data_IF_383356555158
#
_entry.id   IF_383356555158
#
_cell.length_a   1.000
_cell.length_b   1.000
_cell.length_c   1.000
_cell.angle_alpha   90.00
_cell.angle_beta   90.00
_cell.angle_gamma   90.00
#
_symmetry.space_group_name_H-M   'P 1'
#
loop_
_entity.id
_entity.type
_entity.pdbx_description
1 polymer ?
#
# COMPACT_ATOMS: atom_id res chain seq x y z
N UNK A 1 -11.27 0.26 5.38
CA UNK A 1 -11.74 0.11 4.77
C UNK A 1 -10.86 -0.45 3.63
N UNK A 2 -11.48 -1.97 3.26
CA UNK A 2 -10.10 -3.02 2.41
C UNK A 2 -11.09 -2.49 0.85
N UNK A 3 -9.79 -2.23 0.31
CA UNK A 3 -9.63 -1.88 -0.58
C UNK A 3 -10.57 -0.83 -1.85
N UNK A 4 -10.83 0.00 -0.98
CA UNK A 4 -12.10 1.49 -1.18
C UNK A 4 -12.00 1.86 -2.87
N UNK A 5 -10.62 1.80 -3.40
CA UNK A 5 -10.63 2.57 -4.46
C UNK A 5 -11.38 1.89 -5.90
N UNK A 6 -11.13 -0.34 -5.71
CA UNK A 6 -11.80 -0.79 -6.88
C UNK A 6 -11.61 -0.77 -7.93
N UNK A 7 -12.53 -0.99 -9.01
CA UNK A 7 -12.50 -1.07 -10.41
C UNK A 7 -12.80 0.48 -10.91
N UNK A 8 -12.29 1.40 -10.23
CA UNK A 8 -12.71 2.64 -10.63
C UNK A 8 -12.12 3.48 -11.78
N UNK A 9 -12.53 4.16 -12.38
CA UNK A 9 -11.59 5.22 -13.33
C UNK A 9 -10.81 6.28 -12.46
N UNK A 10 -9.90 6.91 -12.98
CA UNK A 10 -8.75 7.66 -12.51
C UNK A 10 -9.69 9.05 -11.77
N UNK A 11 -10.87 9.78 -12.18
CA UNK A 11 -11.75 10.46 -12.17
C UNK A 11 -12.11 10.12 -10.76
N UNK A 12 -13.08 9.29 -10.51
CA UNK A 12 -13.52 8.55 -9.42
C UNK A 12 -12.78 7.96 -8.79
N UNK A 13 -11.55 7.66 -8.49
CA UNK A 13 -10.65 7.25 -7.59
C UNK A 13 -10.11 8.41 -6.66
N UNK A 14 -9.83 9.78 -7.57
CA UNK A 14 -9.56 10.97 -6.70
C UNK A 14 -10.43 11.56 -5.79
N UNK A 15 -12.05 11.46 -6.59
CA UNK A 15 -13.13 11.94 -5.90
C UNK A 15 -13.20 11.18 -4.37
N UNK A 16 -13.25 9.82 -4.58
CA UNK A 16 -12.87 8.77 -3.28
C UNK A 16 -11.91 8.97 -2.13
N UNK A 17 -10.61 9.45 -2.81
CA UNK A 17 -9.62 9.64 -2.24
C UNK A 17 -9.54 10.87 -1.04
N UNK A 18 -10.37 11.89 -1.78
CA UNK A 18 -10.28 13.27 -1.21
C UNK A 18 -11.51 13.43 -0.48
N UNK A 19 -12.30 12.30 -0.04
CA UNK A 19 -13.64 12.16 1.12
C UNK A 19 -13.46 11.20 1.64
N UNK A 20 -12.35 9.84 1.58
CA UNK A 20 -12.39 8.92 2.66
C UNK A 20 -11.91 9.46 3.52
N UNK A 21 -10.62 10.16 3.78
CA UNK A 21 -10.19 11.14 5.00
C UNK A 21 -10.93 11.76 5.94
N UNK A 22 -12.01 11.90 5.69
CA UNK A 22 -13.16 12.86 6.29
C UNK A 22 -14.12 12.02 6.77
N UNK A 23 -14.37 11.07 6.78
CA UNK A 23 -15.40 10.16 7.05
C UNK A 23 -15.40 9.88 8.62
N UNK A 24 -14.35 9.83 9.38
CA UNK A 24 -13.85 9.43 10.61
C UNK A 24 -12.90 9.84 10.77
N UNK A 25 -12.55 10.22 12.53
CA UNK A 25 -10.89 10.70 12.91
C UNK A 25 -10.21 9.91 12.79
N UNK A 26 -10.24 8.25 12.79
CA UNK A 26 -9.29 7.26 12.63
C UNK A 26 -9.72 6.70 11.84
N UNK A 27 -9.11 6.09 10.21
CA UNK A 27 -8.88 5.41 9.25
C UNK A 27 -7.93 4.34 8.94
N UNK A 28 -8.08 3.12 8.88
CA UNK A 28 -7.29 2.52 8.11
C UNK A 28 -8.04 2.15 6.69
N UNK A 29 -6.63 2.23 6.09
CA UNK A 29 -7.16 1.87 4.50
C UNK A 29 -6.17 0.85 4.21
N UNK A 30 -6.85 -0.13 3.60
CA UNK A 30 -5.92 -1.44 2.76
C UNK A 30 -6.32 -1.81 1.48
N UNK A 31 -5.05 -1.09 0.25
CA UNK A 31 -5.25 -1.11 -0.87
C UNK A 31 -3.88 -1.92 -1.32
N UNK A 32 -3.73 -2.37 -2.59
CA UNK A 32 -2.93 -2.66 -3.31
C UNK A 32 -2.00 -1.76 -4.04
N UNK A 33 -1.24 -2.19 -4.58
CA UNK A 33 0.16 -1.34 -5.41
C UNK A 33 -0.43 -0.62 -6.58
N UNK A 34 -1.96 -1.47 -7.06
CA UNK A 34 -2.13 -1.11 -8.44
C UNK A 34 -3.04 0.56 -7.71
N UNK A 35 -3.93 0.10 -6.62
CA UNK A 35 -5.04 1.05 -5.89
C UNK A 35 -4.40 2.23 -5.37
N UNK A 36 -2.80 1.99 -4.99
CA UNK A 36 -2.03 3.08 -4.14
C UNK A 36 -1.94 4.00 -5.44
N UNK A 37 -1.65 4.34 -6.92
CA UNK A 37 -0.98 5.08 -7.67
C UNK A 37 -1.52 6.28 -8.00
N UNK A 38 -0.38 7.13 -8.10
CA UNK A 38 -1.10 8.40 -9.03
C UNK A 38 -1.54 9.63 -8.09
N UNK A 39 -3.03 9.86 -8.28
CA UNK A 39 -4.12 10.09 -7.76
C UNK A 39 -4.59 10.12 -6.33
N UNK A 40 -4.17 8.62 -5.75
CA UNK A 40 -4.90 8.22 -4.80
C UNK A 40 -3.45 8.64 -3.74
N UNK A 41 -2.19 8.49 -4.00
CA UNK A 41 -1.38 8.61 -3.06
C UNK A 41 -0.99 10.44 -3.06
N UNK A 42 -0.96 11.44 -4.03
CA UNK A 42 -0.96 12.50 -4.00
C UNK A 42 -2.81 13.10 -3.50
N UNK A 43 -3.72 13.07 -3.19
CA UNK A 43 -4.09 13.47 -2.49
C UNK A 43 -4.91 12.98 -0.96
N UNK A 44 -4.04 11.90 -1.05
CA UNK A 44 -3.88 11.39 0.72
C UNK A 44 -3.14 11.11 1.25
N UNK A 45 -2.00 11.76 0.64
CA UNK A 45 -0.83 12.19 1.69
C UNK A 45 -0.61 13.07 2.45
N UNK A 46 -1.59 14.20 2.87
CA UNK A 46 -1.68 15.01 3.83
C UNK A 46 -2.73 14.88 4.99
N UNK A 47 -3.48 13.41 4.75
CA UNK A 47 -4.12 12.59 5.99
C UNK A 47 -3.25 11.76 6.35
N UNK A 48 -2.05 11.11 5.89
CA UNK A 48 -1.87 9.94 6.75
C UNK A 48 -0.77 10.06 7.38
N UNK A 49 -0.99 9.78 9.00
CA UNK A 49 -0.07 9.49 10.03
C UNK A 49 0.65 8.63 10.24
N UNK A 50 0.31 7.56 9.70
CA UNK A 50 1.34 6.23 9.74
C UNK A 50 1.05 5.48 7.86
N UNK A 51 1.84 4.72 7.36
CA UNK A 51 2.25 4.10 6.22
C UNK A 51 2.98 2.86 6.70
N UNK A 52 2.25 1.85 5.91
CA UNK A 52 2.78 0.27 6.00
C UNK A 52 2.92 -0.44 4.61
N UNK A 53 3.79 -1.27 4.50
CA UNK A 53 4.04 -2.48 3.83
C UNK A 53 4.20 -3.40 4.14
N UNK A 54 3.01 -4.66 3.46
CA UNK A 54 2.61 -5.80 3.92
C UNK A 54 3.57 -6.46 2.64
N UNK A 55 4.89 -7.04 3.24
CA UNK A 55 5.95 -7.81 2.69
C UNK A 55 5.22 -9.42 2.75
N UNK A 56 4.60 -10.25 1.32
CA UNK A 56 4.52 -11.37 1.63
C UNK A 56 5.68 -12.15 1.34
N UNK A 57 6.18 -13.11 1.98
CA UNK A 57 7.22 -14.13 1.77
C UNK A 57 6.81 -15.51 1.46
N UNK A 58 7.40 -16.05 0.26
CA UNK A 58 6.57 -17.41 -0.68
C UNK A 58 7.61 -18.23 -0.38
N UNK A 59 7.42 -19.16 0.21
CA UNK A 59 8.33 -20.39 0.06
C UNK A 59 8.80 -20.92 -1.69
N UNK A 60 8.21 -20.31 -2.48
CA UNK A 60 8.54 -20.73 -3.90
C UNK A 60 9.42 -20.82 -4.71
N UNK A 61 10.10 -21.61 -4.95
CA UNK A 61 12.09 -21.22 -5.18
C UNK A 61 11.79 -20.25 -6.73
N UNK A 62 10.62 -20.32 -7.45
CA UNK A 62 10.39 -19.66 -8.72
C UNK A 62 9.36 -18.27 -8.52
N UNK A 63 9.16 -17.78 -7.44
CA UNK A 63 8.69 -16.38 -6.55
C UNK A 63 9.18 -15.38 -7.35
N UNK A 64 8.13 -14.92 -7.83
CA UNK A 64 7.93 -13.52 -8.63
C UNK A 64 7.85 -12.15 -8.11
N UNK A 65 9.31 -11.68 -7.52
CA UNK A 65 9.25 -10.79 -6.92
C UNK A 65 8.58 -9.35 -6.88
N UNK A 66 8.11 -8.51 -6.22
CA UNK A 66 7.73 -7.49 -6.37
C UNK A 66 7.81 -6.32 -5.62
N UNK A 67 7.58 -4.92 -5.59
CA UNK A 67 8.86 -3.82 -4.92
C UNK A 67 7.53 -2.67 -5.48
N UNK A 68 7.84 -1.48 -4.19
CA UNK A 68 6.70 -0.05 -4.41
C UNK A 68 7.74 0.87 -4.12
N UNK A 69 8.31 1.51 -5.07
CA UNK A 69 8.89 2.99 -4.60
C UNK A 69 7.85 3.87 -3.98
N UNK A 70 8.50 4.32 -2.63
CA UNK A 70 7.78 4.91 -1.78
C UNK A 70 9.01 5.83 -1.38
N UNK A 71 8.48 7.21 -1.37
CA UNK A 71 9.33 8.94 -0.91
C UNK A 71 10.65 8.37 -1.32
N UNK A 72 11.32 7.79 -2.24
CA UNK A 72 12.54 7.67 -3.17
C UNK A 72 12.89 6.29 -2.46
N UNK A 73 12.08 5.35 -1.38
CA UNK A 73 12.61 4.35 -0.80
C UNK A 73 12.13 2.88 -2.09
N UNK A 74 13.09 2.07 -2.01
CA UNK A 74 11.78 0.77 -2.88
C UNK A 74 11.94 -0.18 -1.54
N UNK A 75 10.28 -0.68 -1.56
CA UNK A 75 10.27 -1.46 -0.18
C UNK A 75 9.78 -2.46 -1.04
N UNK A 76 9.68 -4.06 -0.37
CA UNK A 76 9.39 -5.10 -0.95
C UNK A 76 7.83 -5.51 -0.77
N UNK A 77 7.14 -5.83 -1.88
CA UNK A 77 5.24 -6.41 -1.57
C UNK A 77 5.63 -8.35 -1.68
N UNK A 78 6.70 -8.79 -2.38
CA UNK A 78 6.77 -10.46 -2.56
C UNK A 78 8.47 -10.38 -2.48
N UNK A 79 8.30 -11.53 -1.74
CA UNK A 79 10.18 -11.57 -1.46
C UNK A 79 9.55 -13.30 -1.54
N UNK A 80 10.71 -14.04 -1.95
CA UNK A 80 11.35 -15.42 -1.51
C UNK A 80 11.29 -15.59 -0.06
N UNK A 81 10.79 -16.44 0.94
CA UNK A 81 10.73 -16.79 2.01
C UNK A 81 12.25 -17.26 2.01
N UNK A 82 12.94 -17.53 3.17
CA UNK A 82 14.14 -17.88 3.97
C UNK A 82 13.83 -19.24 4.22
N UNK A 83 12.75 -19.80 4.75
CA UNK A 83 12.14 -20.74 5.22
C UNK A 83 11.25 -21.96 4.16
N UNK A 84 10.85 -22.73 4.78
CA UNK A 84 9.93 -23.51 3.95
C UNK A 84 8.96 -23.35 4.30
N UNK A 85 8.65 -22.13 4.76
CA UNK A 85 6.84 -21.78 5.26
C UNK A 85 6.47 -19.99 4.83
N UNK A 86 5.09 -19.63 4.75
CA UNK A 86 4.68 -18.78 3.95
C UNK A 86 4.79 -17.50 4.72
N UNK A 87 4.65 -16.42 5.10
CA UNK A 87 4.63 -15.23 6.36
C UNK A 87 4.43 -14.38 5.54
N UNK A 88 3.66 -13.19 6.47
CA UNK A 88 3.51 -11.95 5.98
C UNK A 88 4.35 -10.64 7.19
N UNK A 89 5.19 -10.00 6.62
CA UNK A 89 5.69 -8.94 7.35
C UNK A 89 5.41 -7.50 7.35
N UNK A 90 4.89 -6.73 8.33
CA UNK A 90 4.54 -5.36 8.50
C UNK A 90 5.55 -4.66 8.21
N UNK A 91 6.21 -3.84 7.35
CA UNK A 91 7.32 -2.76 7.55
C UNK A 91 6.39 -1.61 7.33
N UNK A 92 6.89 -0.54 8.78
CA UNK A 92 6.76 0.92 8.50
C UNK A 92 7.79 1.72 7.74
N UNK A 93 6.91 2.26 6.23
CA UNK A 93 7.46 3.49 6.14
C UNK A 93 7.96 4.56 6.82
N UNK A 94 9.50 4.66 6.32
CA UNK A 94 10.21 5.95 6.68
C UNK A 94 9.58 7.41 6.13
N UNK A 95 9.59 8.38 6.75
CA UNK A 95 9.42 9.90 6.52
C UNK A 95 10.27 10.82 7.01
N UNK A 96 10.69 11.21 6.37
CA UNK A 96 11.64 12.59 6.37
C UNK A 96 10.43 13.57 7.00
N UNK A 97 10.76 13.67 7.99
CA UNK A 97 9.67 14.72 8.95
C UNK A 97 9.75 16.24 8.60
#
# INVERSE_FOLDING_TARGET
MDSPFGSLDEIYRRQVAKSIPKLANQLIILVTKTQWRGEVQGETKNYIGKEYVLVYYSPKPDCKQDSILLNGVDYPLVQQSPNEFEYTEIIEVGRDN
#
